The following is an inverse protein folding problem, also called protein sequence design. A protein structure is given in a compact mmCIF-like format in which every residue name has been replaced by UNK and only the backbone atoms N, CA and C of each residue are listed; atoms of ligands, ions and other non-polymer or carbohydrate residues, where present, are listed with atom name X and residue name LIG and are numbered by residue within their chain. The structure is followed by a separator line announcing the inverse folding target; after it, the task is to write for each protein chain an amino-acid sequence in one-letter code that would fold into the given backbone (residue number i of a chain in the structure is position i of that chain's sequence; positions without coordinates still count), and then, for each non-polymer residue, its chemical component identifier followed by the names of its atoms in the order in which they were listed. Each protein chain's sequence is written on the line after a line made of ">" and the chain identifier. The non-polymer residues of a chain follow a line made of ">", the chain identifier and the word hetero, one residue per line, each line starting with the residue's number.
data_IF_845856729678
#
_entry.id   IF_845856729678
#
_cell.length_a   1.000
_cell.length_b   1.000
_cell.length_c   1.000
_cell.angle_alpha   90.00
_cell.angle_beta   90.00
_cell.angle_gamma   90.00
#
_symmetry.space_group_name_H-M   'P 1'
#
loop_
_entity.id
_entity.type
_entity.pdbx_description
1 polymer ?
#
# COMPACT_ATOMS: atom_id res chain seq x y z
N UNK A 1 -24.19 -23.38 -4.54
CA UNK A 1 -24.80 -22.21 -3.77
C UNK A 1 -23.81 -20.70 -4.35
N UNK A 2 -24.02 -20.07 -4.35
CA UNK A 2 -22.73 -18.80 -4.72
C UNK A 2 -22.54 -18.34 -3.00
N UNK A 3 -21.44 -19.28 -2.90
CA UNK A 3 -20.94 -18.67 -1.73
C UNK A 3 -20.51 -17.52 -1.27
N UNK A 4 -21.78 -16.62 -0.69
CA UNK A 4 -21.57 -15.28 -0.25
C UNK A 4 -20.69 -14.76 1.14
N UNK A 5 -19.74 -14.05 0.83
CA UNK A 5 -19.16 -13.71 2.05
C UNK A 5 -19.61 -12.18 2.55
N UNK A 6 -19.76 -11.44 4.14
CA UNK A 6 -19.81 -10.71 4.16
C UNK A 6 -18.35 -9.43 4.66
N UNK A 7 -18.53 -8.88 3.99
CA UNK A 7 -17.06 -7.85 4.53
C UNK A 7 -17.63 -7.03 5.51
N UNK A 8 -16.83 -6.71 6.49
CA UNK A 8 -17.55 -5.59 7.77
C UNK A 8 -16.04 -5.12 8.22
N UNK A 9 -16.03 -3.50 8.45
CA UNK A 9 -15.28 -3.41 8.92
C UNK A 9 -15.89 -1.77 9.88
N UNK A 10 -14.28 -1.14 10.49
CA UNK A 10 -15.26 0.23 11.38
C UNK A 10 -14.60 0.77 10.84
N UNK A 11 -14.63 2.13 10.55
CA UNK A 11 -14.32 3.34 10.07
C UNK A 11 -15.30 5.24 10.74
N UNK A 12 -14.39 5.85 10.24
CA UNK A 12 -14.94 6.77 11.29
C UNK A 12 -16.40 7.34 10.56
N UNK A 13 -16.95 7.84 11.40
CA UNK A 13 -18.54 8.14 10.71
C UNK A 13 -18.42 9.18 9.68
N UNK A 14 -17.72 10.11 10.08
CA UNK A 14 -17.67 11.74 8.88
C UNK A 14 -17.08 10.76 8.06
N UNK A 15 -16.12 9.95 7.90
CA UNK A 15 -15.24 9.62 6.24
C UNK A 15 -16.51 8.75 5.84
N UNK A 16 -17.21 8.20 6.01
CA UNK A 16 -17.82 7.01 5.88
C UNK A 16 -19.18 8.08 5.02
N UNK A 17 -19.75 9.30 5.68
CA UNK A 17 -20.56 10.23 5.19
C UNK A 17 -19.81 10.56 3.58
N UNK A 18 -18.95 11.39 3.84
CA UNK A 18 -17.98 12.00 2.96
C UNK A 18 -17.89 11.05 1.81
N UNK A 19 -17.48 9.64 1.67
CA UNK A 19 -17.06 8.98 1.16
C UNK A 19 -18.59 8.21 0.33
N UNK A 20 -19.59 8.39 1.11
CA UNK A 20 -20.90 8.06 0.51
C UNK A 20 -21.17 9.06 -0.62
N UNK A 21 -21.23 10.41 -0.16
CA UNK A 21 -21.33 11.57 -0.63
C UNK A 21 -20.64 11.48 -2.32
N UNK A 22 -19.21 10.92 -1.91
CA UNK A 22 -18.48 11.27 -3.43
C UNK A 22 -18.93 10.19 -4.04
N UNK A 23 -19.40 8.69 -3.90
CA UNK A 23 -19.02 7.48 -4.50
C UNK A 23 -20.75 7.62 -5.19
N UNK A 24 -21.84 8.51 -4.61
CA UNK A 24 -22.80 8.64 -5.15
C UNK A 24 -22.84 9.66 -6.54
N UNK A 25 -22.11 10.77 -6.55
CA UNK A 25 -21.76 11.24 -7.85
C UNK A 25 -21.23 10.42 -8.91
N UNK A 26 -20.56 9.68 -8.92
CA UNK A 26 -19.98 8.68 -9.95
C UNK A 26 -21.04 7.93 -9.75
N UNK A 27 -22.24 7.69 -9.24
CA UNK A 27 -23.30 6.38 -9.51
C UNK A 27 -22.87 5.13 -8.91
N UNK A 28 -22.10 4.97 -7.55
CA UNK A 28 -21.55 3.76 -6.61
C UNK A 28 -21.99 3.98 -5.82
N UNK A 29 -22.69 2.80 -4.89
CA UNK A 29 -22.46 2.78 -3.69
C UNK A 29 -21.06 2.60 -2.96
N UNK A 30 -21.35 2.46 -1.86
CA UNK A 30 -19.57 2.59 -0.93
C UNK A 30 -19.65 0.85 -0.84
N UNK A 31 -20.86 -0.02 -0.87
CA UNK A 31 -20.39 -1.81 -1.18
C UNK A 31 -20.05 -1.89 -2.50
N UNK A 32 -20.20 -0.66 -3.43
CA UNK A 32 -19.88 -1.24 -4.92
C UNK A 32 -18.14 -1.01 -5.23
N UNK A 33 -17.70 -0.19 -4.34
CA UNK A 33 -16.35 0.63 -4.32
C UNK A 33 -15.50 -0.05 -3.58
N UNK A 34 -16.17 -0.93 -2.58
CA UNK A 34 -15.39 -2.28 -1.65
C UNK A 34 -15.43 -3.01 -2.85
N UNK A 35 -16.51 -4.08 -3.21
CA UNK A 35 -16.35 -4.86 -4.44
C UNK A 35 -15.20 -4.55 -5.20
N UNK A 36 -15.11 -3.79 -5.56
CA UNK A 36 -14.15 -3.44 -7.00
C UNK A 36 -12.96 -3.31 -6.92
N UNK A 37 -12.46 -2.38 -5.19
CA UNK A 37 -11.07 -2.72 -4.74
C UNK A 37 -10.76 -4.14 -4.17
N UNK A 38 -11.50 -5.27 -3.36
CA UNK A 38 -11.06 -6.44 -3.08
C UNK A 38 -10.84 -7.14 -4.60
N UNK A 39 -11.39 -6.85 -5.85
CA UNK A 39 -11.56 -7.91 -6.77
C UNK A 39 -10.09 -7.20 -7.76
N UNK A 40 -9.68 -6.01 -7.91
CA UNK A 40 -8.67 -5.46 -7.77
C UNK A 40 -7.44 -6.09 -7.17
N UNK A 41 -7.37 -6.17 -5.56
CA UNK A 41 -6.37 -6.57 -4.85
C UNK A 41 -6.28 -8.04 -5.16
N UNK A 42 -7.43 -8.86 -5.73
CA UNK A 42 -7.56 -10.27 -5.82
C UNK A 42 -7.05 -10.68 -7.05
N UNK A 43 -7.00 -9.47 -7.93
CA UNK A 43 -6.39 -9.99 -9.43
C UNK A 43 -4.85 -9.15 -9.98
N UNK A 44 -5.14 -8.59 -9.46
CA UNK A 44 -3.48 -7.67 -9.48
C UNK A 44 -2.45 -7.67 -8.21
N UNK A 45 -2.83 -8.33 -7.12
CA UNK A 45 -1.91 -8.74 -5.98
C UNK A 45 -1.36 -7.41 -5.34
N UNK A 46 -2.75 -6.36 -6.02
CA UNK A 46 -1.63 -4.73 -5.70
C UNK A 46 -2.42 -3.71 -5.40
N UNK A 47 -2.54 -3.24 -4.38
CA UNK A 47 -3.52 -1.94 -3.87
C UNK A 47 -3.66 -1.04 -4.56
N UNK A 48 -4.91 -0.44 -4.75
CA UNK A 48 -4.71 0.57 -6.34
C UNK A 48 -4.35 1.73 -5.63
N UNK A 49 -3.93 2.37 -4.84
CA UNK A 49 -2.95 3.37 -3.85
C UNK A 49 -1.64 3.13 -3.52
N UNK A 50 -0.66 4.10 -3.84
CA UNK A 50 0.70 4.06 -3.02
C UNK A 50 0.49 3.78 -1.79
N UNK A 51 0.99 2.71 -1.08
CA UNK A 51 0.66 2.30 0.67
C UNK A 51 2.08 3.09 0.90
N UNK A 52 3.27 2.45 0.52
CA UNK A 52 4.44 3.05 0.54
C UNK A 52 5.02 4.49 -0.12
N UNK A 53 4.39 5.35 0.79
CA UNK A 53 5.06 6.76 0.90
C UNK A 53 6.00 6.39 1.81
N UNK A 54 7.36 6.40 1.34
CA UNK A 54 8.66 6.21 2.13
C UNK A 54 8.20 7.39 3.46
N UNK A 55 8.75 6.53 4.98
CA UNK A 55 9.24 7.76 5.93
C UNK A 55 9.65 8.37 5.72
N UNK A 56 10.06 9.23 6.57
CA UNK A 56 11.02 10.28 7.02
C UNK A 56 12.38 9.48 6.89
N UNK A 57 12.53 8.63 7.21
CA UNK A 57 13.87 8.08 7.41
C UNK A 57 14.71 7.48 6.06
N UNK A 58 13.36 6.83 5.59
CA UNK A 58 13.48 6.13 4.61
C UNK A 58 13.92 7.47 3.08
N UNK A 59 13.13 8.31 3.59
CA UNK A 59 13.39 9.13 2.29
C UNK A 59 14.36 10.00 2.64
N UNK A 60 15.09 10.43 3.85
CA UNK A 60 16.24 10.95 4.04
C UNK A 60 17.39 9.43 3.71
N UNK A 61 17.50 8.66 3.56
CA UNK A 61 18.29 7.79 3.21
C UNK A 61 18.45 7.74 1.39
N UNK A 62 17.23 7.69 1.08
CA UNK A 62 17.45 7.57 -0.05
C UNK A 62 17.81 8.79 -0.79
N UNK A 63 17.99 10.10 -0.37
CA UNK A 63 18.70 11.29 -0.76
C UNK A 63 19.84 11.24 0.00
N UNK A 64 20.25 10.42 0.65
CA UNK A 64 21.78 10.43 0.82
C UNK A 64 22.73 9.62 -0.32
N UNK A 65 22.10 8.42 -0.16
CA UNK A 65 22.19 7.37 -1.41
C UNK A 65 22.46 8.12 -2.46
N UNK A 66 21.56 9.11 -2.66
CA UNK A 66 21.54 9.98 -4.71
C UNK A 66 22.49 10.79 -4.65
N UNK A 67 22.93 11.60 -2.96
CA UNK A 67 23.88 12.60 -3.24
C UNK A 67 25.15 11.81 -3.21
N UNK A 68 25.15 10.77 -2.94
CA UNK A 68 26.89 9.99 -2.97
C UNK A 68 27.20 9.99 -1.42
N UNK A 69 26.39 10.16 -0.30
CA UNK A 69 26.24 9.98 1.22
C UNK A 69 26.05 8.69 1.58
N UNK A 70 26.64 8.14 2.77
CA UNK A 70 26.41 7.39 3.57
C UNK A 70 26.52 5.66 2.82
N UNK A 71 27.54 6.14 1.91
CA UNK A 71 27.56 4.74 1.03
C UNK A 71 28.89 4.10 1.09
N UNK A 72 28.63 2.44 1.42
CA UNK A 72 29.68 1.66 1.63
C UNK A 72 29.95 0.74 0.35
N UNK A 73 31.23 0.88 -0.51
CA UNK A 73 31.25 -0.09 -1.40
C UNK A 73 31.94 -1.43 -0.99
N UNK A 74 30.84 -2.42 -0.94
CA UNK A 74 31.31 -3.84 -0.61
C UNK A 74 31.15 -4.53 -1.79
N UNK A 75 31.74 -5.79 -1.93
CA UNK A 75 32.22 -6.79 -3.03
C UNK A 75 30.72 -7.73 -2.78
N UNK A 76 30.26 -8.14 -4.28
CA UNK A 76 29.39 -9.68 -3.53
C UNK A 76 29.65 -10.74 -3.33
N UNK A 77 30.70 -11.10 -2.72
CA UNK A 77 31.28 -12.11 -1.57
C UNK A 77 31.00 -11.77 -0.35
N UNK A 78 31.12 -10.17 0.34
CA UNK A 78 31.60 -9.37 1.51
C UNK A 78 29.67 -9.27 1.74
N UNK A 79 28.59 -8.79 0.27
CA UNK A 79 27.60 -8.86 0.99
C UNK A 79 26.43 -10.00 1.41
N UNK A 80 27.04 -10.87 0.39
CA UNK A 80 26.33 -12.67 0.63
C UNK A 80 26.92 -13.24 2.15
N UNK A 81 27.74 -12.63 2.63
CA UNK A 81 28.51 -12.83 3.96
C UNK A 81 27.46 -12.37 5.27
N UNK A 82 27.43 -10.94 4.95
CA UNK A 82 26.16 -10.45 6.08
C UNK A 82 24.91 -11.07 5.87
N UNK A 83 24.36 -11.04 4.46
CA UNK A 83 23.22 -11.67 4.77
C UNK A 83 22.51 -12.65 4.94
N UNK A 84 23.79 -13.91 5.32
CA UNK A 84 23.47 -14.91 5.59
C UNK A 84 23.65 -15.35 7.58
N UNK A 85 24.20 -14.36 7.20
CA UNK A 85 24.53 -13.66 9.06
C UNK A 85 23.32 -13.37 9.80
N UNK A 86 22.43 -13.13 9.38
CA UNK A 86 21.02 -12.50 9.99
C UNK A 86 19.62 -13.20 9.60
#
# INVERSE_FOLDING_TARGET
>A
MPSNAVVQTRIDSVIKEEATAVLATMGLTVSDAVRLLLTHVAHDHTLPFDLLIPNAETVIAMQDVRAGRNLETISLEQLRGEMRSK
#
